data_IF_882841359416
#
_entry.id   IF_882841359416
#
_cell.length_a   1.000
_cell.length_b   1.000
_cell.length_c   1.000
_cell.angle_alpha   90.00
_cell.angle_beta   90.00
_cell.angle_gamma   90.00
#
_symmetry.space_group_name_H-M   'P 1'
#
loop_
_entity.id
_entity.type
_entity.pdbx_description
1 polymer ?
#
# COMPACT_ATOMS: atom_id res chain seq x y z
N UNK A 1 -26.77 8.96 -29.14
CA UNK A 1 -26.35 8.90 -30.87
C UNK A 1 -25.95 9.89 -31.13
N UNK A 2 -24.28 9.53 -31.33
CA UNK A 2 -23.62 9.02 -32.54
C UNK A 2 -22.52 8.44 -31.98
N UNK A 3 -22.17 7.78 -31.79
CA UNK A 3 -20.98 6.95 -31.77
C UNK A 3 -20.94 6.59 -33.32
N UNK A 4 -20.62 7.24 -33.96
CA UNK A 4 -20.58 6.78 -35.43
C UNK A 4 -19.69 5.25 -35.66
N UNK A 5 -20.78 4.15 -35.85
CA UNK A 5 -20.61 3.65 -36.67
C UNK A 5 -19.47 3.18 -38.08
N UNK A 6 -18.63 4.15 -37.88
CA UNK A 6 -17.79 3.58 -38.95
C UNK A 6 -16.93 2.33 -38.74
N UNK A 7 -16.36 1.77 -37.90
CA UNK A 7 -15.27 0.31 -37.65
C UNK A 7 -16.50 -0.96 -37.47
N UNK A 8 -16.83 -1.38 -38.54
CA UNK A 8 -17.82 -2.87 -39.02
C UNK A 8 -17.44 -3.53 -37.96
N UNK A 9 -16.71 -3.87 -36.47
CA UNK A 9 -15.99 -4.51 -36.02
C UNK A 9 -16.23 -4.75 -34.85
N UNK A 10 -17.11 -4.60 -34.12
CA UNK A 10 -17.61 -4.37 -33.04
C UNK A 10 -19.90 -4.33 -32.95
N UNK A 11 -19.77 -5.58 -32.35
CA UNK A 11 -21.12 -5.44 -32.23
C UNK A 11 -22.16 -4.96 -30.86
N UNK A 12 -22.84 -4.38 -30.94
CA UNK A 12 -23.37 -4.05 -29.58
C UNK A 12 -24.24 -5.31 -29.48
N UNK A 13 -24.05 -5.77 -27.95
CA UNK A 13 -24.61 -6.78 -27.31
C UNK A 13 -25.95 -6.51 -26.41
N UNK A 14 -25.66 -5.41 -25.59
CA UNK A 14 -26.94 -4.99 -24.92
C UNK A 14 -26.33 -3.40 -24.18
N UNK A 15 -27.69 -3.02 -23.73
CA UNK A 15 -27.52 -1.55 -23.28
C UNK A 15 -28.47 -1.43 -22.59
N UNK A 16 -28.18 -1.52 -20.93
CA UNK A 16 -29.41 -1.04 -20.03
C UNK A 16 -30.13 0.20 -20.35
N UNK A 17 -31.15 0.36 -20.21
CA UNK A 17 -32.59 2.22 -20.84
C UNK A 17 -32.57 2.54 -19.75
N UNK A 18 -32.47 1.93 -18.26
CA UNK A 18 -32.58 2.64 -17.15
C UNK A 18 -31.19 3.67 -17.16
N UNK A 19 -30.19 2.93 -17.21
CA UNK A 19 -28.85 3.26 -16.32
C UNK A 19 -27.98 3.86 -17.42
N UNK A 20 -28.08 3.85 -18.99
CA UNK A 20 -27.75 3.71 -19.83
C UNK A 20 -26.09 3.43 -20.22
N UNK A 21 -25.75 2.03 -19.08
CA UNK A 21 -24.53 1.48 -19.40
C UNK A 21 -24.79 0.40 -20.70
N UNK A 22 -23.69 0.20 -21.11
CA UNK A 22 -23.53 -0.12 -22.82
C UNK A 22 -22.63 -1.85 -22.40
N UNK A 23 -22.77 -2.98 -23.14
CA UNK A 23 -21.76 -3.95 -23.53
C UNK A 23 -21.39 -4.32 -25.11
N UNK A 24 -19.97 -4.24 -25.71
CA UNK A 24 -19.63 -3.72 -26.90
C UNK A 24 -18.77 -5.15 -26.83
N UNK A 25 -19.55 -5.78 -27.74
CA UNK A 25 -18.38 -7.30 -28.20
C UNK A 25 -17.51 -7.28 -30.12
N UNK A 26 -16.22 -7.70 -29.90
CA UNK A 26 -15.63 -7.64 -31.03
C UNK A 26 -14.85 -8.88 -31.60
N UNK A 27 -15.69 -9.44 -32.37
CA UNK A 27 -15.26 -11.04 -32.98
C UNK A 27 -14.07 -10.76 -33.48
N UNK A 28 -13.35 -9.81 -33.78
CA UNK A 28 -11.99 -9.76 -35.00
C UNK A 28 -10.73 -9.47 -33.60
N UNK A 29 -11.36 -9.52 -31.97
CA UNK A 29 -10.25 -9.38 -31.41
C UNK A 29 -10.39 -9.85 -29.82
N UNK A 30 -10.93 -10.95 -30.10
CA UNK A 30 -11.96 -11.42 -28.81
C UNK A 30 -11.67 -10.77 -27.40
N UNK A 31 -12.32 -9.36 -27.74
CA UNK A 31 -12.56 -8.67 -26.30
C UNK A 31 -14.01 -7.84 -26.27
N UNK A 32 -14.42 -7.69 -24.80
CA UNK A 32 -15.36 -7.22 -24.44
C UNK A 32 -15.42 -5.71 -23.97
N UNK A 33 -15.99 -4.74 -24.15
CA UNK A 33 -16.42 -3.62 -23.72
C UNK A 33 -17.18 -2.66 -22.85
N UNK A 34 -17.33 -2.55 -21.78
CA UNK A 34 -18.19 -1.85 -21.03
C UNK A 34 -17.96 -0.28 -21.25
N UNK A 35 -19.10 0.18 -21.14
CA UNK A 35 -19.64 1.54 -21.37
C UNK A 35 -20.48 2.24 -20.34
N UNK A 36 -19.83 3.40 -19.58
CA UNK A 36 -21.05 4.33 -19.06
C UNK A 36 -21.38 4.77 -20.01
N UNK A 37 -22.56 5.63 -19.42
CA UNK A 37 -23.64 6.20 -19.91
C UNK A 37 -23.14 7.72 -21.15
N UNK A 38 -22.18 7.98 -20.79
CA UNK A 38 -21.56 8.90 -21.65
C UNK A 38 -20.36 8.57 -22.87
N UNK A 39 -20.14 7.21 -23.01
CA UNK A 39 -20.06 6.21 -24.12
C UNK A 39 -18.29 6.51 -23.78
N UNK A 40 -17.89 6.57 -22.99
CA UNK A 40 -16.39 6.57 -22.13
C UNK A 40 -15.82 5.07 -21.56
N UNK A 41 -14.68 4.46 -23.08
CA UNK A 41 -14.00 3.69 -22.72
C UNK A 41 -13.92 2.92 -21.22
N UNK A 42 -14.83 2.19 -20.77
CA UNK A 42 -14.38 2.38 -18.73
C UNK A 42 -12.62 1.30 -19.23
N UNK A 43 -13.25 0.12 -19.64
CA UNK A 43 -12.08 -0.92 -19.67
C UNK A 43 -11.75 -1.68 -20.98
N UNK A 44 -11.21 -2.68 -20.90
CA UNK A 44 -10.73 -3.72 -22.40
C UNK A 44 -10.32 -4.80 -21.62
N UNK A 45 -10.82 -6.41 -21.84
CA UNK A 45 -10.30 -7.48 -21.22
C UNK A 45 -10.22 -8.45 -22.52
N UNK A 46 -9.45 -9.36 -22.74
CA UNK A 46 -9.42 -10.80 -23.20
C UNK A 46 -9.96 -11.61 -23.08
N UNK A 47 -10.67 -11.81 -23.92
CA UNK A 47 -12.57 -13.83 -23.86
C UNK A 47 -11.10 -14.50 -22.34
N UNK A 48 -10.09 -14.80 -23.20
CA UNK A 48 -9.16 -15.99 -22.65
C UNK A 48 -9.20 -15.70 -20.77
N UNK A 49 -9.41 -14.40 -20.60
CA UNK A 49 -8.99 -14.46 -19.00
C UNK A 49 -10.17 -14.75 -17.96
N UNK A 50 -11.18 -15.31 -19.29
CA UNK A 50 -12.54 -16.08 -18.30
C UNK A 50 -12.03 -17.41 -18.32
N UNK A 51 -10.84 -17.91 -19.19
CA UNK A 51 -10.54 -19.83 -18.68
C UNK A 51 -10.23 -19.66 -17.68
N UNK A 52 -9.11 -18.90 -16.79
CA UNK A 52 -8.30 -19.28 -16.16
C UNK A 52 -9.29 -19.74 -14.44
N UNK A 53 -10.35 -19.57 -14.84
CA UNK A 53 -11.21 -20.98 -13.48
C UNK A 53 -12.07 -21.27 -14.35
N UNK A 54 -11.52 -23.04 -13.90
CA UNK A 54 -12.48 -24.06 -14.92
C UNK A 54 -13.64 -24.13 -14.70
N UNK A 55 -14.22 -23.61 -13.32
CA UNK A 55 -15.44 -23.18 -12.83
C UNK A 55 -16.33 -22.10 -13.55
N UNK A 56 -15.59 -21.19 -13.74
CA UNK A 56 -16.20 -19.94 -14.10
C UNK A 56 -16.37 -20.05 -16.06
N UNK A 57 -15.48 -20.55 -16.81
CA UNK A 57 -15.35 -20.95 -17.90
C UNK A 57 -16.50 -21.91 -17.85
N UNK A 58 -17.44 -22.62 -17.71
CA UNK A 58 -17.92 -24.28 -17.00
C UNK A 58 -19.48 -23.53 -17.20
N UNK A 59 -19.37 -22.10 -16.24
CA UNK A 59 -20.30 -21.01 -15.84
C UNK A 59 -20.40 -20.30 -17.63
N UNK A 60 -19.32 -19.75 -18.14
CA UNK A 60 -19.35 -18.68 -19.29
C UNK A 60 -19.55 -19.47 -20.61
N UNK A 61 -19.53 -20.99 -21.14
CA UNK A 61 -19.77 -22.01 -22.11
C UNK A 61 -21.14 -22.06 -21.76
N UNK A 62 -21.66 -22.48 -20.34
CA UNK A 62 -23.29 -22.65 -19.97
C UNK A 62 -23.99 -21.32 -19.92
N UNK A 63 -23.54 -20.18 -20.32
CA UNK A 63 -23.76 -18.71 -20.19
C UNK A 63 -24.93 -18.21 -21.23
N UNK A 64 -25.81 -19.38 -21.82
CA UNK A 64 -26.97 -19.10 -22.35
C UNK A 64 -28.22 -18.68 -21.75
N UNK A 65 -27.87 -18.38 -20.21
CA UNK A 65 -28.92 -18.38 -19.41
C UNK A 65 -28.33 -16.90 -18.38
N UNK A 66 -29.70 -16.56 -17.74
CA UNK A 66 -30.10 -15.15 -17.59
C UNK A 66 -29.57 -14.34 -16.50
N UNK A 67 -28.48 -15.06 -15.75
CA UNK A 67 -28.16 -14.88 -14.32
C UNK A 67 -26.75 -13.89 -14.17
N UNK A 68 -26.26 -13.22 -15.83
CA UNK A 68 -24.69 -12.67 -15.76
C UNK A 68 -25.01 -11.29 -15.14
N UNK A 69 -26.68 -10.90 -15.26
CA UNK A 69 -26.59 -9.24 -14.98
C UNK A 69 -26.49 -9.26 -13.45
N UNK A 70 -27.18 -10.80 -12.68
CA UNK A 70 -27.05 -10.54 -10.98
C UNK A 70 -25.81 -10.17 -10.65
N UNK A 71 -24.22 -11.33 -11.07
CA UNK A 71 -23.30 -11.13 -11.17
C UNK A 71 -22.36 -9.67 -10.96
N UNK A 72 -22.64 -8.93 -12.30
CA UNK A 72 -22.05 -8.10 -13.19
C UNK A 72 -22.74 -6.43 -12.17
N UNK A 73 -24.26 -7.12 -11.82
CA UNK A 73 -24.55 -5.74 -11.25
C UNK A 73 -24.68 -5.59 -9.49
N UNK A 74 -23.80 -6.99 -8.84
CA UNK A 74 -23.53 -6.84 -7.65
C UNK A 74 -21.79 -6.60 -7.67
N UNK A 75 -21.22 -6.25 -8.80
CA UNK A 75 -19.91 -5.80 -8.61
C UNK A 75 -19.38 -4.54 -8.83
N UNK A 76 -20.88 -3.90 -9.80
CA UNK A 76 -21.40 -2.65 -9.76
C UNK A 76 -21.58 -2.12 -8.55
N UNK A 77 -22.64 -2.73 -7.66
CA UNK A 77 -22.77 -2.23 -6.61
C UNK A 77 -21.43 -2.54 -5.27
N UNK A 78 -20.84 -3.55 -5.68
CA UNK A 78 -20.15 -3.06 -4.33
C UNK A 78 -18.88 -2.30 -4.59
N UNK A 79 -18.58 -1.97 -5.78
CA UNK A 79 -18.10 -0.60 -6.32
C UNK A 79 -18.98 0.61 -6.13
N UNK A 80 -20.11 0.93 -5.57
CA UNK A 80 -21.15 1.81 -5.74
C UNK A 80 -21.00 2.15 -4.08
N UNK A 81 -21.08 1.17 -3.23
CA UNK A 81 -20.69 0.87 -1.50
C UNK A 81 -19.67 1.51 -1.51
N UNK A 82 -18.64 0.92 -2.23
CA UNK A 82 -17.21 0.96 -1.59
C UNK A 82 -16.52 2.85 -1.73
N UNK A 83 -17.69 3.80 -2.66
CA UNK A 83 -17.36 5.12 -2.75
C UNK A 83 -16.64 5.26 -3.52
N UNK A 84 -15.90 4.79 -4.63
CA UNK A 84 -14.82 4.78 -5.37
C UNK A 84 -15.76 5.01 -6.64
N UNK A 85 -16.76 5.51 -6.72
CA UNK A 85 -16.93 5.58 -8.17
C UNK A 85 -18.95 6.50 -7.37
N UNK A 86 -18.96 7.60 -8.22
CA UNK A 86 -20.42 8.57 -8.11
C UNK A 86 -21.15 8.45 -9.74
N UNK A 87 -22.46 8.41 -9.89
CA UNK A 87 -23.06 9.18 -10.62
C UNK A 87 -22.12 10.31 -11.19
N UNK A 88 -22.28 10.68 -12.38
CA UNK A 88 -21.59 11.86 -13.04
C UNK A 88 -23.32 12.81 -12.99
N UNK A 89 -24.07 13.25 -12.94
CA UNK A 89 -25.47 14.17 -13.04
C UNK A 89 -25.55 14.60 -14.69
N UNK A 90 -26.60 14.89 -15.24
CA UNK A 90 -26.43 15.01 -16.54
C UNK A 90 -26.29 16.58 -16.58
N UNK A 91 -25.22 16.96 -17.18
CA UNK A 91 -24.76 18.14 -17.95
C UNK A 91 -23.40 18.27 -16.81
N UNK A 92 -23.16 17.43 -15.71
CA UNK A 92 -21.81 17.73 -15.48
C UNK A 92 -20.65 17.23 -16.29
N UNK A 93 -19.63 18.10 -16.61
CA UNK A 93 -18.61 18.09 -17.39
C UNK A 93 -17.71 17.45 -16.55
N UNK A 94 -16.73 16.81 -16.48
CA UNK A 94 -15.51 16.50 -16.23
C UNK A 94 -14.55 17.80 -15.99
N UNK A 95 -14.54 18.33 -15.34
CA UNK A 95 -13.85 19.39 -14.86
C UNK A 95 -12.64 18.84 -14.61
N UNK A 96 -11.82 18.58 -15.17
CA UNK A 96 -9.99 18.52 -15.39
C UNK A 96 -9.88 18.94 -13.59
N UNK A 97 -9.63 18.38 -12.94
CA UNK A 97 -9.21 18.47 -11.48
C UNK A 97 -9.49 20.27 -11.30
N UNK A 98 -10.28 21.11 -10.91
CA UNK A 98 -10.41 22.36 -11.02
C UNK A 98 -9.17 22.61 -9.33
N UNK A 99 -7.79 23.32 -9.82
CA UNK A 99 -7.43 23.83 -8.62
C UNK A 99 -8.24 24.50 -7.59
N UNK A 100 -9.11 23.45 -7.07
CA UNK A 100 -10.19 24.29 -5.44
C UNK A 100 -9.79 23.69 -4.52
N UNK A 101 -9.15 24.23 -3.68
CA UNK A 101 -9.57 23.82 -1.89
C UNK A 101 -9.56 22.27 -1.26
N UNK A 102 -8.96 20.56 -1.97
CA UNK A 102 -9.08 20.00 -1.42
C UNK A 102 -8.43 20.51 0.40
N UNK A 103 -9.54 20.49 0.85
CA UNK A 103 -8.95 20.65 2.51
C UNK A 103 -8.36 19.22 2.96
N UNK A 104 -6.93 19.10 2.89
CA UNK A 104 -6.79 17.72 2.86
C UNK A 104 -6.20 17.63 4.85
N UNK A 105 -7.02 16.54 5.28
CA UNK A 105 -7.41 16.61 6.37
C UNK A 105 -5.65 15.39 6.84
N UNK A 106 -5.17 15.39 7.91
CA UNK A 106 -4.22 14.76 9.05
C UNK A 106 -4.74 13.73 9.54
N UNK A 107 -5.03 12.19 8.67
CA UNK A 107 -5.64 11.31 9.52
C UNK A 107 -5.17 10.79 10.40
N UNK A 108 -3.54 10.73 10.07
CA UNK A 108 -2.48 9.47 10.11
C UNK A 108 -0.94 10.12 10.41
N UNK A 109 -0.29 9.46 11.41
CA UNK A 109 0.98 9.92 12.07
C UNK A 109 1.76 8.75 11.79
N UNK A 110 2.91 8.60 11.78
CA UNK A 110 3.80 7.39 11.86
C UNK A 110 4.66 8.32 12.22
N UNK A 111 4.91 7.60 13.97
CA UNK A 111 6.08 8.20 14.89
C UNK A 111 7.28 6.92 14.79
N UNK A 112 7.96 7.06 14.21
CA UNK A 112 9.68 6.46 14.48
C UNK A 112 10.03 6.71 15.52
N UNK A 113 9.68 5.87 17.05
CA UNK A 113 9.98 6.08 17.90
C UNK A 113 11.76 6.35 18.77
N UNK A 114 12.44 5.39 17.89
CA UNK A 114 13.67 5.17 18.05
C UNK A 114 14.57 4.94 16.95
N UNK A 115 15.70 5.28 16.58
CA UNK A 115 16.52 4.50 15.72
C UNK A 115 17.39 3.55 16.11
N UNK A 116 17.55 3.02 18.01
CA UNK A 116 17.95 1.85 18.07
C UNK A 116 17.52 0.66 17.38
N UNK A 117 17.91 -0.46 17.52
CA UNK A 117 16.80 -1.73 16.92
C UNK A 117 18.24 -2.42 17.85
N UNK A 118 17.42 -3.92 17.95
CA UNK A 118 17.71 -5.40 18.66
C UNK A 118 18.70 -6.31 17.25
N UNK A 119 18.00 -5.71 15.91
CA UNK A 119 18.45 -6.40 14.97
C UNK A 119 18.97 -5.97 13.68
N UNK A 120 19.90 -6.48 13.03
CA UNK A 120 20.58 -6.28 12.30
C UNK A 120 19.98 -6.64 10.39
N UNK A 121 18.49 -6.96 10.36
CA UNK A 121 18.19 -7.37 9.08
C UNK A 121 18.86 -6.98 7.89
N UNK A 122 19.09 -8.11 7.50
CA UNK A 122 20.05 -8.04 5.70
C UNK A 122 19.44 -7.20 4.92
N UNK A 123 17.94 -6.99 5.00
CA UNK A 123 17.04 -6.26 3.90
C UNK A 123 16.65 -4.93 4.91
N UNK A 124 17.04 -4.42 5.76
CA UNK A 124 16.41 -3.32 6.37
C UNK A 124 16.90 -2.23 5.34
N UNK A 125 15.70 -1.45 5.46
CA UNK A 125 15.45 0.22 4.50
C UNK A 125 15.72 1.29 5.63
N UNK A 126 15.49 0.71 6.65
CA UNK A 126 16.21 2.37 7.86
C UNK A 126 17.36 2.48 8.10
N UNK A 127 17.89 3.45 8.55
CA UNK A 127 18.91 3.78 8.89
C UNK A 127 19.10 3.03 10.86
N UNK A 128 19.34 2.11 11.02
CA UNK A 128 19.10 1.71 12.57
C UNK A 128 20.66 1.63 13.27
N UNK A 129 20.50 2.19 14.34
CA UNK A 129 22.00 2.11 15.39
C UNK A 129 21.79 1.15 16.21
N UNK A 130 23.07 0.73 16.76
CA UNK A 130 22.81 -0.58 17.67
C UNK A 130 22.63 -0.47 18.99
N UNK A 131 22.17 -1.03 19.45
CA UNK A 131 21.72 -1.11 21.06
C UNK A 131 22.58 -0.64 21.97
N UNK A 132 23.79 -0.85 21.91
CA UNK A 132 24.94 -0.13 22.65
C UNK A 132 25.55 0.87 22.15
N UNK A 133 24.81 1.83 20.82
CA UNK A 133 25.13 3.14 20.91
C UNK A 133 25.14 3.77 22.15
N UNK A 134 25.79 5.03 22.11
CA UNK A 134 26.51 5.58 23.20
C UNK A 134 25.02 6.37 23.96
N UNK A 135 25.41 6.62 24.95
CA UNK A 135 24.00 7.48 25.99
C UNK A 135 23.57 8.67 25.19
N UNK A 136 24.47 9.55 24.50
CA UNK A 136 24.38 10.43 23.88
C UNK A 136 23.41 10.39 22.40
N UNK A 137 23.11 9.06 21.85
CA UNK A 137 22.56 8.79 20.25
C UNK A 137 20.95 8.63 21.32
N UNK A 138 20.50 8.40 22.73
CA UNK A 138 19.59 8.22 23.20
C UNK A 138 18.92 9.28 23.68
N UNK A 139 19.76 10.41 24.58
CA UNK A 139 18.85 11.48 24.90
C UNK A 139 18.56 12.26 23.77
N UNK A 140 19.03 12.36 22.53
CA UNK A 140 18.38 12.64 21.07
C UNK A 140 16.53 12.51 20.90
N UNK A 141 16.29 11.30 21.18
CA UNK A 141 14.87 11.62 20.83
C UNK A 141 13.77 12.45 21.36
N UNK A 142 12.82 12.46 20.84
CA UNK A 142 11.64 13.76 21.22
C UNK A 142 11.14 13.46 22.81
N UNK A 143 11.15 14.16 23.30
CA UNK A 143 10.19 14.05 24.67
C UNK A 143 9.17 13.73 24.38
N UNK A 144 8.41 12.53 25.35
CA UNK A 144 7.00 11.79 25.41
C UNK A 144 6.13 13.07 25.61
N UNK A 145 6.23 14.36 26.64
CA UNK A 145 5.61 15.59 26.64
C UNK A 145 5.88 16.07 25.34
N UNK A 146 6.54 16.47 24.58
CA UNK A 146 6.62 17.32 23.49
C UNK A 146 6.17 16.20 22.26
N UNK A 147 5.95 14.86 22.16
CA UNK A 147 5.59 14.25 21.21
C UNK A 147 4.00 14.71 21.53
N UNK A 148 3.63 14.22 22.93
CA UNK A 148 2.03 14.41 23.37
C UNK A 148 1.68 15.74 22.85
N UNK A 149 2.23 16.62 23.36
CA UNK A 149 1.50 18.17 22.67
C UNK A 149 1.67 18.34 21.37
N UNK A 150 2.66 17.81 20.75
CA UNK A 150 2.25 17.46 18.98
C UNK A 150 0.76 16.84 18.61
N UNK A 151 0.86 15.74 19.20
CA UNK A 151 -0.44 14.62 18.97
C UNK A 151 -1.52 15.77 18.69
N UNK A 152 -1.86 16.38 20.40
CA UNK A 152 -2.73 17.17 20.71
C UNK A 152 -3.40 18.28 19.67
N UNK A 153 -2.31 18.75 19.65
CA UNK A 153 -2.02 19.96 18.01
C UNK A 153 -2.86 19.24 16.82
N UNK A 154 -2.26 18.04 16.63
CA UNK A 154 -2.62 17.45 15.53
C UNK A 154 -4.00 17.13 15.41
N UNK A 155 -4.86 17.11 16.22
CA UNK A 155 -6.25 16.51 16.70
C UNK A 155 -7.19 17.27 15.66
N UNK A 156 -7.28 18.87 15.75
CA UNK A 156 -8.23 19.44 14.87
C UNK A 156 -7.78 19.62 13.68
N UNK A 157 -6.45 18.74 12.80
CA UNK A 157 -6.23 18.62 11.31
C UNK A 157 -7.02 17.26 11.05
N UNK A 158 -7.90 16.57 11.91
CA UNK A 158 -8.50 15.49 11.58
C UNK A 158 -7.35 13.93 11.78
N UNK A 159 -6.79 13.98 13.05
CA UNK A 159 -5.95 12.96 13.65
C UNK A 159 -6.47 11.90 13.73
N UNK A 160 -6.74 10.30 13.52
CA UNK A 160 -7.41 9.10 13.57
C UNK A 160 -6.77 7.88 14.33
N UNK A 161 -5.38 8.17 13.47
CA UNK A 161 -4.19 6.79 13.78
C UNK A 161 -2.86 7.28 13.71
N UNK A 162 -2.19 7.28 14.45
CA UNK A 162 -0.54 6.63 15.00
C UNK A 162 -0.64 5.58 14.98
N UNK A 163 0.59 5.73 13.98
CA UNK A 163 1.34 3.85 13.84
C UNK A 163 2.61 4.49 14.37
N UNK A 164 3.05 3.78 15.52
CA UNK A 164 4.38 3.64 15.88
C UNK A 164 5.60 2.46 15.15
N UNK A 165 6.86 2.65 14.92
CA UNK A 165 7.75 2.00 14.07
C UNK A 165 8.72 2.34 14.40
N UNK A 166 10.24 1.85 13.64
CA UNK A 166 11.35 2.89 13.94
C UNK A 166 11.96 2.05 13.40
N UNK A 167 13.73 1.92 14.27
CA UNK A 167 14.01 0.62 14.26
C UNK A 167 13.25 -0.49 15.20
N UNK A 168 13.74 -0.35 16.80
CA UNK A 168 12.71 -1.16 17.61
C UNK A 168 11.48 -0.51 19.00
N UNK A 169 10.76 0.04 18.39
CA UNK A 169 9.98 0.55 19.32
C UNK A 169 9.96 0.16 20.72
N UNK A 170 9.96 -0.80 20.87
CA UNK A 170 9.88 -1.95 22.41
C UNK A 170 11.19 -1.41 23.42
N UNK A 171 12.15 -0.85 22.82
CA UNK A 171 13.42 -0.54 23.51
C UNK A 171 13.21 1.29 24.11
N UNK A 172 12.01 1.45 23.92
CA UNK A 172 11.27 2.90 24.35
C UNK A 172 10.86 2.68 25.84
N UNK A 173 11.42 3.06 26.99
CA UNK A 173 11.28 2.52 28.11
C UNK A 173 9.71 3.52 28.67
N UNK A 174 9.71 4.25 27.89
CA UNK A 174 7.91 5.37 27.98
C UNK A 174 7.27 5.18 27.48
N UNK A 175 7.64 3.94 26.13
CA UNK A 175 6.63 3.54 25.10
C UNK A 175 4.91 3.92 26.11
N UNK A 176 4.74 2.79 27.01
CA UNK A 176 3.76 2.53 27.31
C UNK A 176 2.48 3.67 27.78
N UNK A 177 3.47 5.05 28.43
CA UNK A 177 3.18 6.01 28.65
C UNK A 177 2.45 6.78 27.24
N UNK A 178 3.20 6.44 26.40
CA UNK A 178 2.42 7.22 25.01
C UNK A 178 1.78 6.66 24.91
N UNK A 179 1.74 5.52 24.72
CA UNK A 179 0.85 4.86 23.99
C UNK A 179 -1.11 5.41 24.90
N UNK A 180 -0.87 5.06 25.83
CA UNK A 180 -1.75 5.34 26.62
C UNK A 180 -2.10 6.45 26.91
N UNK A 181 -1.40 7.79 26.37
CA UNK A 181 -1.24 9.15 26.18
C UNK A 181 -2.40 9.62 24.96
N UNK A 182 -2.24 9.18 23.71
CA UNK A 182 -2.37 8.90 22.70
C UNK A 182 -3.90 8.33 22.58
N UNK A 183 -4.27 6.72 23.14
CA UNK A 183 -5.81 6.63 23.51
C UNK A 183 -6.66 7.47 23.99
N UNK A 184 -5.67 7.94 25.55
CA UNK A 184 -6.83 9.05 26.11
C UNK A 184 -7.33 10.10 25.12
N UNK A 185 -6.67 10.41 24.57
CA UNK A 185 -6.54 11.97 23.11
C UNK A 185 -7.97 11.26 22.26
N UNK A 186 -8.14 9.97 21.85
CA UNK A 186 -8.83 9.34 20.93
C UNK A 186 -8.35 8.56 19.64
N UNK A 187 -6.72 8.81 19.44
CA UNK A 187 -6.70 7.96 17.98
C UNK A 187 -6.42 6.61 18.40
N UNK A 188 -6.52 6.25 17.14
CA UNK A 188 -6.05 4.25 17.42
C UNK A 188 -4.75 4.34 17.56
N UNK A 189 -3.77 3.16 17.77
CA UNK A 189 -2.78 3.18 17.81
C UNK A 189 -2.23 1.62 17.04
N UNK A 190 -1.42 1.90 16.10
CA UNK A 190 -0.80 0.89 15.92
C UNK A 190 0.54 0.52 15.70
N UNK A 191 1.29 -0.49 16.08
CA UNK A 191 2.65 -0.83 16.42
C UNK A 191 3.39 -2.04 15.51
N UNK A 192 4.45 -1.60 14.79
CA UNK A 192 5.31 -2.42 14.20
C UNK A 192 6.47 -2.81 14.83
N UNK A 193 6.74 -4.16 15.13
CA UNK A 193 7.73 -4.59 16.34
C UNK A 193 8.14 -6.12 15.74
N UNK A 194 10.02 -6.00 16.00
CA UNK A 194 10.58 -7.62 15.79
C UNK A 194 9.73 -8.46 16.49
N UNK A 195 9.00 -7.66 17.36
CA UNK A 195 8.30 -9.06 18.79
C UNK A 195 9.31 -9.56 19.51
N UNK A 196 10.83 -9.30 19.44
CA UNK A 196 11.62 -10.70 20.36
C UNK A 196 11.45 -9.69 21.76
N UNK A 197 11.02 -9.09 22.08
CA UNK A 197 10.86 -7.89 23.15
C UNK A 197 9.54 -7.99 24.12
N UNK A 198 8.82 -8.32 23.54
CA UNK A 198 7.39 -8.94 24.02
C UNK A 198 7.10 -10.36 24.88
N UNK A 199 7.41 -9.55 25.75
CA UNK A 199 7.05 -10.38 27.21
C UNK A 199 5.64 -10.66 27.73
N UNK A 200 5.53 -11.09 28.87
CA UNK A 200 4.14 -10.49 29.73
C UNK A 200 3.43 -9.73 30.15
N UNK A 201 4.49 -8.56 30.14
CA UNK A 201 4.66 -7.18 30.76
C UNK A 201 4.02 -5.92 29.44
N UNK A 202 4.84 -6.38 28.10
CA UNK A 202 4.57 -6.00 27.21
C UNK A 202 3.23 -6.36 26.35
N UNK A 203 2.93 -7.52 26.60
CA UNK A 203 1.68 -8.17 26.16
C UNK A 203 0.81 -7.83 26.67
N UNK A 204 1.00 -7.48 28.03
CA UNK A 204 -0.79 -6.96 28.96
C UNK A 204 -0.55 -5.69 28.71
N UNK A 205 0.93 -4.62 28.52
CA UNK A 205 0.21 -3.36 27.93
C UNK A 205 0.29 -2.76 26.43
N UNK A 206 0.19 -3.63 25.64
CA UNK A 206 -0.45 -3.78 24.08
C UNK A 206 -1.81 -4.42 24.30
N UNK A 207 -2.48 -4.91 24.62
CA UNK A 207 -3.53 -5.55 25.06
C UNK A 207 -4.42 -4.38 25.67
N UNK A 208 -3.92 -4.25 26.64
CA UNK A 208 -4.60 -3.04 27.48
C UNK A 208 -4.71 -1.93 27.06
N UNK A 209 -4.18 -1.58 26.50
CA UNK A 209 -3.19 -0.17 25.22
C UNK A 209 -4.25 -0.37 23.47
N UNK A 210 -5.57 -1.67 23.51
CA UNK A 210 -6.23 -1.83 22.42
C UNK A 210 -5.10 -1.52 21.20
N UNK A 211 -3.58 -1.84 21.42
CA UNK A 211 -2.78 -1.81 20.28
C UNK A 211 -3.05 -2.74 19.06
N UNK A 212 -2.96 -2.50 18.03
CA UNK A 212 -2.80 -3.55 16.37
C UNK A 212 -1.72 -3.74 16.41
N UNK A 213 -1.28 -4.54 16.36
CA UNK A 213 -0.04 -5.27 16.33
C UNK A 213 0.78 -5.63 15.47
N UNK A 214 1.60 -5.55 14.82
CA UNK A 214 2.46 -5.96 13.41
C UNK A 214 3.79 -6.41 13.74
N UNK A 215 3.87 -7.71 13.81
CA UNK A 215 4.76 -8.58 14.18
C UNK A 215 6.09 -8.80 12.75
N UNK A 216 6.95 -8.04 13.23
CA UNK A 216 8.00 -9.23 11.83
C UNK A 216 8.41 -10.18 11.46
N UNK A 217 7.74 -11.11 10.61
CA UNK A 217 8.19 -12.42 10.60
C UNK A 217 8.88 -13.01 8.99
N UNK A 218 9.86 -12.53 8.41
CA UNK A 218 11.04 -13.24 7.24
C UNK A 218 10.73 -14.75 7.20
N UNK A 219 10.35 -15.26 7.77
CA UNK A 219 10.31 -16.89 7.44
C UNK A 219 10.11 -17.78 8.67
N UNK A 220 9.34 -19.27 7.99
CA UNK A 220 8.52 -20.02 8.97
C UNK A 220 9.32 -21.20 9.53
N UNK A 221 11.05 -20.66 9.75
CA UNK A 221 11.70 -21.94 10.54
C UNK A 221 12.72 -20.59 11.20
N UNK A 222 13.22 -20.82 12.08
CA UNK A 222 14.45 -19.70 13.01
C UNK A 222 15.39 -19.74 11.92
N UNK A 223 15.85 -21.03 11.39
CA UNK A 223 17.47 -21.00 10.50
C UNK A 223 17.08 -19.66 9.37
N UNK A 224 15.87 -19.83 8.65
CA UNK A 224 15.94 -18.36 7.39
C UNK A 224 15.41 -16.96 8.09
N UNK A 225 14.46 -16.69 9.16
CA UNK A 225 14.30 -16.21 9.57
C UNK A 225 15.21 -15.10 10.36
N UNK A 226 16.39 -15.71 11.29
CA UNK A 226 17.21 -15.22 12.08
C UNK A 226 18.32 -14.60 11.53
N UNK A 227 18.10 -15.53 10.01
CA UNK A 227 19.63 -15.35 9.23
C UNK A 227 19.23 -13.80 8.00
N UNK A 228 17.35 -13.75 8.08
CA UNK A 228 17.57 -12.30 7.90
C UNK A 228 17.37 -11.36 8.77
N UNK A 229 17.06 -11.62 9.64
CA UNK A 229 17.14 -10.37 11.36
C UNK A 229 18.24 -10.10 11.43
N UNK A 230 19.55 -10.96 11.24
CA UNK A 230 20.42 -11.33 12.24
C UNK A 230 20.92 -10.79 13.44
N UNK A 231 19.20 -11.70 14.35
CA UNK A 231 19.27 -11.69 15.79
C UNK A 231 18.60 -13.20 15.76
N UNK A 232 19.82 -13.99 16.57
CA UNK A 232 19.71 -15.04 17.07
C UNK A 232 18.28 -15.59 18.18
N UNK A 233 17.24 -16.47 17.55
CA UNK A 233 16.21 -16.51 18.73
C UNK A 233 15.12 -15.71 18.63
N UNK A 234 15.15 -14.93 17.31
CA UNK A 234 13.76 -14.34 16.74
C UNK A 234 12.70 -14.23 15.84
N UNK A 235 12.67 -15.77 15.70
CA UNK A 235 11.74 -16.34 15.30
C UNK A 235 11.10 -17.05 15.98
N UNK A 236 11.27 -17.68 17.49
CA UNK A 236 10.81 -18.24 18.26
C UNK A 236 10.39 -17.36 19.21
N UNK A 237 10.89 -16.08 19.70
CA UNK A 237 10.35 -14.45 20.24
C UNK A 237 9.25 -14.38 19.48
N UNK A 238 9.15 -14.36 18.02
CA UNK A 238 8.02 -13.48 17.12
C UNK A 238 7.17 -14.37 17.33
N UNK A 239 7.19 -16.03 17.41
CA UNK A 239 6.00 -16.92 17.43
C UNK A 239 4.91 -16.69 18.77
N UNK A 240 6.34 -16.62 19.82
CA UNK A 240 5.84 -16.87 21.23
C UNK A 240 4.94 -15.08 21.27
N UNK A 241 5.49 -14.73 20.66
CA UNK A 241 4.61 -13.09 20.78
C UNK A 241 3.40 -12.62 20.32
N UNK A 242 3.48 -13.18 18.97
CA UNK A 242 1.97 -13.52 18.28
C UNK A 242 0.91 -14.05 19.70
N UNK A 243 1.35 -15.35 20.05
CA UNK A 243 0.70 -16.50 20.76
C UNK A 243 0.09 -15.54 21.91
N UNK A 244 1.30 -14.89 22.71
CA UNK A 244 0.95 -14.27 23.70
C UNK A 244 0.11 -13.08 23.99
N UNK A 245 -0.55 -12.49 22.78
CA UNK A 245 -1.22 -11.50 22.22
C UNK A 245 -2.22 -11.71 21.71
N UNK A 246 -2.37 -13.01 21.25
CA UNK A 246 -3.78 -13.51 20.27
C UNK A 246 -4.04 -14.30 22.05
N UNK A 247 -3.64 -14.64 23.07
CA UNK A 247 -3.98 -15.58 24.23
C UNK A 247 -4.84 -14.51 25.05
N UNK A 248 -5.01 -12.70 25.06
CA UNK A 248 -5.15 -12.24 25.29
C UNK A 248 -6.29 -11.27 24.80
N UNK A 249 -7.01 -11.75 23.45
CA UNK A 249 -7.66 -11.30 22.46
C UNK A 249 -7.53 -10.22 21.92
N UNK A 250 -6.69 -10.14 21.69
CA UNK A 250 -5.57 -9.51 20.54
C UNK A 250 -5.56 -10.10 18.86
N UNK A 251 -5.50 -9.22 18.01
CA UNK A 251 -5.68 -10.06 16.59
C UNK A 251 -4.03 -9.88 16.13
N UNK A 252 -2.81 -9.98 16.47
CA UNK A 252 -1.69 -9.78 15.58
C UNK A 252 -1.72 -9.80 14.22
N UNK A 253 -0.71 -9.52 13.75
CA UNK A 253 -0.57 -9.48 11.85
C UNK A 253 0.43 -9.51 12.06
N UNK A 254 1.40 -10.32 10.81
CA UNK A 254 2.84 -10.54 10.40
C UNK A 254 3.17 -9.71 9.48
N UNK A 255 3.96 -9.06 9.18
CA UNK A 255 4.77 -8.38 8.11
C UNK A 255 5.86 -9.10 7.63
N UNK A 256 6.04 -9.44 6.76
CA UNK A 256 6.74 -10.12 5.62
C UNK A 256 7.56 -9.06 4.65
N UNK A 257 8.87 -9.14 4.68
CA UNK A 257 9.68 -8.91 3.45
C UNK A 257 10.23 -9.96 2.53
N UNK A 258 9.53 -9.97 1.19
CA UNK A 258 9.84 -11.01 0.94
C UNK A 258 11.09 -10.93 -0.25
N UNK A 259 11.99 -12.14 -0.52
CA UNK A 259 12.94 -11.90 -1.36
C UNK A 259 13.19 -13.25 -1.67
N UNK A 260 14.52 -13.97 -2.70
CA UNK A 260 14.89 -15.32 -3.31
C UNK A 260 15.25 -15.78 -2.56
N UNK A 261 15.63 -15.26 -1.20
CA UNK A 261 16.16 -15.88 0.29
C UNK A 261 14.56 -16.32 1.11
N UNK A 262 13.87 -16.11 1.43
CA UNK A 262 12.98 -16.51 2.11
C UNK A 262 11.69 -16.91 0.95
N UNK A 263 11.53 -16.90 -0.24
CA UNK A 263 10.35 -17.36 -1.06
C UNK A 263 9.98 -18.66 -0.99
N UNK A 264 11.05 -19.64 -0.48
CA UNK A 264 10.36 -21.40 -0.10
C UNK A 264 9.87 -20.98 0.87
N UNK A 265 9.66 -20.48 1.74
CA UNK A 265 9.40 -20.57 3.29
C UNK A 265 8.18 -19.80 3.56
N UNK A 266 7.65 -18.95 2.23
CA UNK A 266 6.10 -18.07 2.69
C UNK A 266 5.06 -19.04 3.11
N UNK A 267 4.92 -20.01 2.49
CA UNK A 267 3.78 -21.09 2.72
C UNK A 267 3.74 -21.58 4.33
N UNK A 268 5.13 -21.98 5.05
CA UNK A 268 5.41 -22.30 5.81
C UNK A 268 4.92 -20.94 7.20
N UNK A 269 5.87 -19.69 6.74
CA UNK A 269 5.22 -18.14 7.06
C UNK A 269 3.83 -18.22 7.66
N UNK A 270 3.13 -18.01 6.44
CA UNK A 270 1.57 -18.65 6.82
C UNK A 270 0.89 -19.01 7.57
N UNK A 271 1.50 -20.32 7.36
CA UNK A 271 1.56 -21.68 8.55
C UNK A 271 1.03 -21.20 10.07
N UNK A 272 2.70 -20.59 10.32
CA UNK A 272 3.16 -20.28 11.32
C UNK A 272 2.21 -18.86 12.19
N UNK A 273 1.81 -18.32 11.00
CA UNK A 273 1.18 -16.89 11.33
C UNK A 273 -0.41 -17.59 11.94
N UNK A 274 -1.23 -18.22 11.09
CA UNK A 274 -2.31 -18.89 11.62
C UNK A 274 -2.14 -19.60 12.40
N UNK A 275 -1.17 -20.55 12.85
CA UNK A 275 -1.24 -21.54 14.24
C UNK A 275 -1.31 -20.46 15.20
N UNK A 276 -0.49 -19.24 15.32
CA UNK A 276 -0.17 -18.51 16.58
C UNK A 276 -1.82 -17.37 16.74
N UNK A 277 -2.69 -17.43 15.71
CA UNK A 277 -3.73 -16.46 16.42
C UNK A 277 -3.64 -15.65 15.26
N UNK A 278 -2.98 -15.02 14.18
CA UNK A 278 -2.49 -13.83 13.77
C UNK A 278 -3.92 -14.16 12.89
N UNK A 279 -4.83 -13.20 12.40
CA UNK A 279 -5.64 -12.40 11.59
C UNK A 279 -5.33 -12.23 9.86
N UNK A 280 -3.82 -11.63 9.96
CA UNK A 280 -3.37 -11.74 8.78
C UNK A 280 -2.73 -11.26 8.56
N UNK A 281 -1.51 -11.92 7.26
CA UNK A 281 -0.12 -11.86 6.98
C UNK A 281 -0.19 -10.89 5.08
N UNK A 282 0.67 -9.27 5.88
CA UNK A 282 1.39 -8.39 5.05
C UNK A 282 2.41 -8.88 4.69
N UNK A 283 2.63 -9.10 2.89
CA UNK A 283 3.47 -9.40 1.90
C UNK A 283 3.94 -8.42 1.76
N UNK A 284 5.32 -8.11 1.62
CA UNK A 284 6.04 -6.76 0.91
C UNK A 284 7.22 -7.53 -0.10
N UNK A 285 6.97 -6.69 -1.05
CA UNK A 285 8.61 -6.48 -2.16
C UNK A 285 9.73 -5.55 -1.21
N UNK A 286 10.82 -6.24 -1.39
CA UNK A 286 11.52 -5.84 -0.93
C UNK A 286 12.35 -5.15 -1.30
N UNK A 287 12.19 -3.37 -0.41
CA UNK A 287 12.83 -2.34 -1.15
C UNK A 287 13.96 -2.12 -1.04
N UNK A 288 14.76 -1.51 -1.93
CA UNK A 288 15.83 -1.24 -2.22
C UNK A 288 16.60 -0.04 -2.48
N UNK A 289 15.79 0.99 -1.05
CA UNK A 289 16.07 2.49 -0.44
C UNK A 289 17.02 2.30 0.60
N UNK A 290 17.45 3.94 1.05
CA UNK A 290 18.30 3.60 2.22
C UNK A 290 19.06 2.78 2.13
N UNK A 291 19.04 2.18 3.66
CA UNK A 291 20.58 1.36 4.09
C UNK A 291 20.09 -0.23 3.41
N UNK A 292 19.31 -0.22 2.52
CA UNK A 292 18.83 -1.39 1.48
C UNK A 292 19.18 -1.43 -0.09
N UNK A 293 19.75 -0.07 -0.12
CA UNK A 293 20.19 0.23 -1.58
C UNK A 293 21.48 -0.34 -2.24
N UNK A 294 22.19 -1.19 -1.03
CA UNK A 294 22.91 -1.92 -1.34
C UNK A 294 22.55 -3.00 -2.05
N UNK A 295 21.67 -3.61 -2.25
CA UNK A 295 20.95 -4.39 -2.47
C UNK A 295 20.45 -4.45 -3.90
N UNK A 296 20.61 -3.07 -4.47
CA UNK A 296 19.79 -2.83 -5.92
C UNK A 296 20.67 -3.32 -6.95
N UNK A 297 19.58 -4.64 -7.52
CA UNK A 297 20.49 -5.42 -8.77
C UNK A 297 21.13 -6.25 -8.22
N UNK A 298 20.75 -6.67 -6.98
CA UNK A 298 21.31 -8.01 -6.41
C UNK A 298 20.13 -9.17 -6.78
N UNK A 299 20.84 -10.27 -6.92
CA UNK A 299 19.69 -12.03 -6.87
C UNK A 299 19.09 -12.28 -6.04
N UNK A 300 18.91 -11.25 -5.15
CA UNK A 300 18.22 -11.58 -3.74
C UNK A 300 16.61 -11.00 -3.86
N UNK A 301 16.38 -9.91 -5.14
CA UNK A 301 15.01 -9.20 -5.61
C UNK A 301 14.85 -9.58 -6.43
N UNK A 302 13.27 -10.30 -5.92
CA UNK A 302 12.28 -10.72 -7.06
C UNK A 302 11.98 -10.01 -8.28
N UNK A 303 11.70 -10.65 -9.53
CA UNK A 303 10.97 -9.72 -10.66
C UNK A 303 9.71 -9.92 -10.20
N UNK A 304 9.16 -8.88 -10.70
CA UNK A 304 7.45 -8.59 -10.99
C UNK A 304 6.96 -9.99 -11.33
N UNK A 305 7.24 -10.81 -12.19
CA UNK A 305 6.71 -12.74 -12.35
C UNK A 305 7.17 -13.08 -11.18
N UNK A 306 7.68 -13.30 -10.81
CA UNK A 306 8.05 -14.02 -9.31
C UNK A 306 6.88 -13.47 -8.42
N UNK A 307 6.38 -11.81 -8.25
CA UNK A 307 5.76 -11.18 -7.48
C UNK A 307 4.55 -12.03 -7.44
N UNK A 308 4.25 -11.66 -8.99
CA UNK A 308 2.79 -11.90 -9.31
C UNK A 308 2.19 -13.20 -9.07
N UNK A 309 3.40 -14.14 -9.68
CA UNK A 309 2.92 -15.94 -9.40
C UNK A 309 2.98 -16.19 -8.25
N UNK A 310 3.68 -15.25 -6.94
CA UNK A 310 3.01 -15.48 -5.73
C UNK A 310 1.95 -15.18 -5.20
N UNK A 311 1.56 -13.73 -5.65
CA UNK A 311 0.04 -13.53 -5.43
C UNK A 311 -0.80 -14.38 -5.81
N UNK A 312 -0.77 -14.94 -6.99
CA UNK A 312 -1.63 -16.34 -7.54
C UNK A 312 -2.43 -17.10 -6.55
N UNK A 313 -0.75 -17.22 -5.87
CA UNK A 313 -1.30 -18.89 -4.91
C UNK A 313 -2.26 -18.20 -3.32
N UNK A 314 -2.52 -16.73 -3.66
CA UNK A 314 -3.58 -16.39 -2.54
C UNK A 314 -4.67 -16.71 -2.03
N UNK A 315 -5.52 -16.94 -2.73
CA UNK A 315 -6.87 -17.33 -2.68
C UNK A 315 -6.71 -19.15 -2.08
N UNK A 316 -5.75 -19.53 -2.59
CA UNK A 316 -5.51 -21.12 -1.94
C UNK A 316 -4.95 -21.69 -0.66
N UNK A 317 -4.32 -20.59 -0.22
CA UNK A 317 -3.08 -20.30 1.14
C UNK A 317 -4.45 -19.35 1.86
N UNK A 318 -4.87 -18.66 1.43
CA UNK A 318 -6.58 -18.37 2.56
C UNK A 318 -7.27 -19.12 2.57
N UNK A 319 -7.40 -20.33 2.09
CA UNK A 319 -8.62 -21.03 2.10
C UNK A 319 -8.25 -22.39 2.74
N UNK A 320 -6.71 -22.38 2.83
CA UNK A 320 -6.22 -23.50 2.99
C UNK A 320 -5.82 -23.39 4.26
N UNK A 321 -5.38 -22.53 5.45
CA UNK A 321 -4.91 -21.52 6.64
C UNK A 321 -5.80 -20.96 7.16
N UNK A 322 -7.10 -20.16 6.48
CA UNK A 322 -7.71 -19.32 7.37
C UNK A 322 -7.28 -18.38 7.95
N UNK A 323 -6.42 -17.36 7.38
CA UNK A 323 -5.91 -16.17 7.51
C UNK A 323 -5.81 -15.33 6.20
N UNK A 324 -6.57 -14.07 6.50
CA UNK A 324 -6.07 -13.02 5.53
C UNK A 324 -4.28 -12.97 4.56
N UNK A 325 -4.50 -12.75 3.54
CA UNK A 325 -3.37 -12.38 2.48
C UNK A 325 -3.86 -11.21 1.89
N UNK A 326 -2.93 -10.10 2.58
CA UNK A 326 -2.56 -8.55 1.73
C UNK A 326 -1.38 -8.78 1.00
N UNK A 327 -0.95 -8.80 -0.18
CA UNK A 327 0.16 -8.50 -1.17
C UNK A 327 0.30 -6.74 -1.51
N UNK A 328 1.55 -6.55 -1.40
CA UNK A 328 1.95 -5.20 -1.54
C UNK A 328 2.18 -5.15 -3.02
N UNK A 329 1.42 -4.93 -3.79
CA UNK A 329 1.69 -4.54 -5.32
C UNK A 329 0.72 -3.39 -5.82
N UNK A 330 1.40 -2.82 -6.72
CA UNK A 330 0.79 -1.82 -7.61
C UNK A 330 -0.74 -2.56 -7.73
N UNK A 331 -1.73 -1.10 -8.12
CA UNK A 331 -2.94 -1.91 -8.32
C UNK A 331 -2.74 -2.43 -10.02
N UNK A 332 -2.31 -2.11 -10.55
CA UNK A 332 -2.16 -2.19 -11.79
C UNK A 332 -1.62 -3.83 -12.12
N UNK A 333 -1.06 -4.69 -10.94
CA UNK A 333 -0.66 -6.18 -10.77
C UNK A 333 -1.81 -6.60 -9.50
N UNK A 334 -2.85 -5.89 -9.37
CA UNK A 334 -4.19 -6.25 -8.71
C UNK A 334 -5.33 -6.70 -9.55
N UNK A 335 -6.32 -7.60 -8.68
CA UNK A 335 -7.76 -7.79 -9.05
C UNK A 335 -8.27 -6.95 -9.33
N UNK A 336 -9.61 -6.70 -9.99
CA UNK A 336 -10.12 -5.57 -10.01
C UNK A 336 -11.22 -6.15 -8.33
N UNK A 337 -11.44 -7.30 -7.74
CA UNK A 337 -11.88 -7.38 -6.63
C UNK A 337 -10.75 -7.28 -5.46
N UNK A 338 -9.41 -6.99 -5.68
CA UNK A 338 -8.90 -6.74 -4.66
C UNK A 338 -8.72 -5.16 -4.41
N UNK A 339 -8.75 -4.24 -5.59
CA UNK A 339 -8.66 -3.11 -5.57
C UNK A 339 -10.06 -2.53 -4.82
N UNK A 340 -11.65 -3.27 -5.31
CA UNK A 340 -12.83 -2.94 -4.91
C UNK A 340 -12.84 -3.39 -2.81
N UNK A 341 -12.18 -3.84 -2.83
CA UNK A 341 -12.07 -4.48 -1.55
C UNK A 341 -10.92 -3.90 -0.35
N UNK A 342 -10.78 -3.26 -1.04
CA UNK A 342 -9.34 -2.09 -0.07
C UNK A 342 -8.20 -2.64 0.01
N UNK A 343 -7.83 -4.13 -0.57
CA UNK A 343 -6.74 -5.06 -0.59
C UNK A 343 -5.32 -5.08 -1.36
N UNK A 344 -5.64 -3.65 -2.17
CA UNK A 344 -4.38 -3.25 -2.37
C UNK A 344 -4.15 -1.95 -1.83
N UNK A 345 -2.98 -1.86 -0.91
CA UNK A 345 -2.31 -0.69 -0.15
C UNK A 345 -2.06 0.50 -1.28
N UNK A 346 -2.64 1.69 -0.42
CA UNK A 346 -2.24 2.97 -1.05
C UNK A 346 -1.87 3.52 0.40
N UNK A 347 -0.84 4.06 0.12
CA UNK A 347 0.52 5.11 1.02
C UNK A 347 -1.08 5.97 0.95
N UNK A 348 -1.34 6.50 2.28
CA UNK A 348 -1.89 8.19 2.42
C UNK A 348 -1.15 8.93 2.52
N UNK A 349 -0.26 9.33 1.60
CA UNK A 349 1.57 10.22 1.51
C UNK A 349 0.60 11.56 2.04
N UNK A 350 -0.70 12.03 0.91
CA UNK A 350 -1.42 12.95 1.15
C UNK A 350 -1.96 14.09 2.42
N UNK A 351 -2.21 12.51 3.50
CA UNK A 351 -3.10 13.18 4.11
C UNK A 351 -1.81 12.28 5.88
N UNK A 352 -0.62 12.27 5.52
CA UNK A 352 0.22 11.69 6.47
C UNK A 352 1.18 12.62 7.13
N UNK A 353 1.87 12.34 8.37
CA UNK A 353 3.17 13.08 8.13
C UNK A 353 3.98 11.69 9.05
N UNK A 354 5.56 11.68 9.31
CA UNK A 354 6.47 10.68 9.24
C UNK A 354 7.09 11.74 10.42
N UNK A 355 6.82 11.76 12.07
CA UNK A 355 7.91 12.14 12.98
C UNK A 355 8.83 11.46 13.17
N UNK A 356 10.27 11.52 13.24
CA UNK A 356 11.25 11.24 13.51
C UNK A 356 11.85 10.77 14.57
N UNK A 357 12.42 9.87 14.99
CA UNK A 357 12.93 9.68 16.47
C UNK A 357 13.62 11.27 17.06
N UNK A 358 14.58 11.90 16.76
CA UNK A 358 14.59 13.43 17.38
C UNK A 358 13.77 14.59 16.83
N UNK A 359 12.63 14.23 16.69
CA UNK A 359 11.32 15.04 16.49
C UNK A 359 10.87 15.77 15.13
N UNK A 360 12.34 15.44 13.94
CA UNK A 360 12.30 15.84 12.39
C UNK A 360 10.85 15.15 11.93
N UNK A 361 10.37 16.32 11.41
CA UNK A 361 9.26 15.94 10.55
C UNK A 361 9.53 16.10 8.68
N UNK A 362 8.89 14.33 8.30
CA UNK A 362 8.47 14.19 6.80
C UNK A 362 7.44 13.90 6.77
N UNK A 363 6.92 13.64 5.31
CA UNK A 363 5.50 12.80 4.61
C UNK A 363 6.03 11.66 5.59
N UNK A 364 6.85 10.60 5.55
CA UNK A 364 6.78 9.61 5.81
C UNK A 364 8.50 9.29 6.58
N UNK A 365 8.89 7.84 7.23
CA UNK A 365 10.22 7.46 7.29
C UNK A 365 11.08 7.98 6.24
N UNK A 366 10.99 8.16 4.97
CA UNK A 366 12.20 8.40 4.29
C UNK A 366 12.96 9.78 4.64
N UNK A 367 12.49 10.51 5.81
CA UNK A 367 13.67 11.64 6.15
C UNK A 367 14.60 11.17 6.68
N UNK A 368 14.43 9.77 7.78
CA UNK A 368 15.52 9.12 8.10
C UNK A 368 17.19 9.11 6.84
N UNK A 369 16.93 9.45 5.37
CA UNK A 369 17.32 8.37 4.77
C UNK A 369 17.64 9.93 3.57
N UNK A 370 16.64 10.90 3.12
CA UNK A 370 17.19 11.91 2.64
C UNK A 370 16.32 13.04 3.27
N UNK A 371 17.24 13.54 4.50
CA UNK A 371 17.79 15.23 4.57
C UNK A 371 16.66 16.01 4.16
N UNK A 372 16.74 16.27 2.94
CA UNK A 372 16.09 17.30 1.97
C UNK A 372 14.83 17.36 1.80
N UNK A 373 13.86 16.35 2.69
CA UNK A 373 12.61 15.62 2.19
C UNK A 373 12.16 15.87 4.37
N UNK A 374 12.65 16.60 5.06
CA UNK A 374 12.85 17.09 6.29
C UNK A 374 12.09 18.76 6.26
N UNK A 375 10.89 18.66 6.43
CA UNK A 375 10.08 20.08 6.73
C UNK A 375 10.14 20.72 7.81
N UNK A 376 10.02 20.56 9.30
CA UNK A 376 9.64 21.37 10.33
C UNK A 376 10.64 19.81 11.58
N UNK A 377 10.52 20.37 12.73
CA UNK A 377 10.78 19.77 13.92
C UNK A 377 9.74 20.11 14.92
N UNK A 378 9.79 19.13 15.89
CA UNK A 378 8.72 19.34 17.16
C UNK A 378 9.97 19.33 18.32
N UNK A 379 10.55 20.54 18.05
CA UNK A 379 11.84 20.82 19.60
C UNK A 379 11.25 21.69 20.65
N UNK A 380 10.35 22.15 20.87
CA UNK A 380 10.33 23.17 22.13
C UNK A 380 8.76 23.82 21.30
N UNK A 381 8.35 24.54 22.61
CA UNK A 381 6.98 25.27 22.82
C UNK A 381 6.65 26.40 21.54
N UNK A 382 5.54 26.18 20.96
CA UNK A 382 5.03 27.20 19.76
C UNK A 382 5.33 26.30 18.41
N UNK A 383 5.66 25.04 18.39
CA UNK A 383 5.24 24.55 17.27
C UNK A 383 4.04 24.72 16.24
N UNK A 384 3.79 24.73 15.59
CA UNK A 384 2.55 25.89 14.90
C UNK A 384 2.53 24.33 13.46
N UNK A 385 1.89 22.76 13.90
CA UNK A 385 1.73 22.27 13.24
C UNK A 385 0.53 22.62 12.13
N UNK A 386 -0.67 23.23 11.97
CA UNK A 386 -1.37 23.61 11.36
C UNK A 386 -0.89 24.39 10.32
N UNK A 387 -0.02 25.49 10.49
CA UNK A 387 1.20 25.98 9.52
C UNK A 387 1.87 25.79 8.73
N UNK A 388 2.55 24.12 9.57
CA UNK A 388 3.23 23.42 8.75
C UNK A 388 2.49 22.50 7.56
N UNK A 389 1.46 22.15 8.18
CA UNK A 389 0.48 21.53 7.18
C UNK A 389 -0.08 21.97 6.22
N UNK A 390 -0.49 23.47 6.42
CA UNK A 390 -0.85 24.05 4.87
C UNK A 390 -0.12 24.89 4.17
N UNK A 391 1.42 24.96 4.51
CA UNK A 391 2.27 25.76 3.94
C UNK A 391 3.52 25.08 3.84
N UNK A 392 3.64 24.00 4.29
CA UNK A 392 4.99 23.25 3.85
C UNK A 392 5.19 22.92 2.48
N UNK A 393 6.33 23.24 1.21
CA UNK A 393 6.36 23.45 0.28
C UNK A 393 6.51 21.82 -0.16
N UNK A 394 7.26 20.87 0.42
CA UNK A 394 7.12 19.61 0.29
C UNK A 394 6.00 19.11 0.06
N UNK A 395 4.93 19.07 1.05
CA UNK A 395 3.28 18.57 1.12
C UNK A 395 2.44 18.84 0.53
N UNK A 396 2.52 20.79 -0.33
CA UNK A 396 1.93 21.47 -1.40
C UNK A 396 2.51 20.42 -2.69
N UNK A 397 4.28 20.26 -3.13
CA UNK A 397 4.40 19.69 -3.92
C UNK A 397 3.76 18.48 -4.34
N UNK A 398 3.64 17.41 -2.96
CA UNK A 398 3.34 16.33 -3.33
C UNK A 398 1.68 15.73 -3.37
N UNK A 399 0.98 16.99 -3.27
CA UNK A 399 -0.41 17.19 -3.29
C UNK A 399 -0.82 17.40 -4.42
N UNK A 400 -0.07 18.78 -5.01
CA UNK A 400 -0.51 19.41 -6.18
C UNK A 400 0.16 18.88 -7.41
N UNK A 401 1.46 18.27 -7.53
CA UNK A 401 1.86 17.72 -8.49
C UNK A 401 1.80 16.49 -9.04
N UNK A 402 1.29 15.73 -7.89
CA UNK A 402 0.89 14.11 -8.51
C UNK A 402 -0.53 14.09 -9.29
N UNK A 403 -1.23 15.08 -9.62
CA UNK A 403 -2.34 15.13 -10.40
C UNK A 403 -2.06 15.46 -11.57
N UNK A 404 -2.48 13.99 -12.61
CA UNK A 404 -2.20 14.08 -14.42
C UNK A 404 -0.55 14.66 -14.27
N UNK A 405 0.78 14.80 -13.71
CA UNK A 405 2.06 14.93 -13.80
C UNK A 405 2.59 13.93 -13.79
N UNK A 406 2.69 12.72 -13.35
CA UNK A 406 3.03 11.88 -13.12
C UNK A 406 3.95 11.48 -14.90
N UNK A 407 4.96 10.83 -14.54
CA UNK A 407 6.21 10.69 -15.81
C UNK A 407 5.92 9.22 -16.29
N UNK A 408 6.65 8.67 -16.85
CA UNK A 408 6.48 7.16 -17.44
C UNK A 408 5.45 6.05 -18.04
N UNK A 409 5.59 5.27 -17.52
CA UNK A 409 4.46 4.29 -17.34
C UNK A 409 2.97 4.63 -16.07
N UNK A 410 3.44 5.15 -15.14
CA UNK A 410 2.13 5.79 -13.95
C UNK A 410 2.11 7.05 -14.38
N UNK A 411 1.91 7.39 -15.73
CA UNK A 411 1.50 8.65 -16.57
C UNK A 411 0.93 8.25 -17.60
N UNK A 412 0.91 6.88 -18.23
CA UNK A 412 0.07 6.18 -19.36
C UNK A 412 -1.09 5.39 -18.49
N UNK A 413 -1.08 5.26 -17.16
CA UNK A 413 -1.82 3.96 -16.72
C UNK A 413 -2.93 4.66 -15.82
N UNK A 414 -4.06 4.20 -16.38
CA UNK A 414 -5.39 4.75 -16.36
C UNK A 414 -5.83 4.42 -14.48
N UNK A 415 -5.18 3.88 -13.92
CA UNK A 415 -4.64 4.04 -12.41
C UNK A 415 -4.34 5.58 -12.05
N UNK A 416 -3.65 6.34 -12.74
CA UNK A 416 -2.89 7.58 -12.25
C UNK A 416 -3.71 7.66 -11.28
N UNK A 417 -5.14 8.75 -11.06
CA UNK A 417 -5.41 9.46 -10.78
C UNK A 417 -5.81 8.98 -9.24
N UNK A 418 -5.60 7.19 -9.14
CA UNK A 418 -5.95 6.74 -7.90
C UNK A 418 -4.69 6.63 -7.14
N UNK A 419 -3.95 5.67 -7.29
CA UNK A 419 -2.85 5.30 -7.27
C UNK A 419 -1.24 5.81 -7.41
N UNK A 420 -2.11 6.49 -7.77
CA UNK A 420 -0.71 8.29 -8.01
C UNK A 420 0.83 7.86 -8.11
N UNK A 421 0.64 6.48 -8.48
CA UNK A 421 2.12 5.62 -8.54
C UNK A 421 2.83 4.69 -7.10
N UNK A 422 2.13 4.60 -6.45
CA UNK A 422 2.06 3.52 -5.67
C UNK A 422 3.17 4.74 -4.53
N UNK A 423 4.60 3.85 -4.03
CA UNK A 423 5.42 4.20 -3.00
C UNK A 423 6.38 5.71 -3.78
N UNK A 424 5.81 6.59 -3.34
CA UNK A 424 6.50 8.11 -3.76
C UNK A 424 7.90 7.73 -3.55
N UNK A 425 8.41 7.09 -2.40
CA UNK A 425 9.43 7.22 -1.29
C UNK A 425 10.37 6.31 -2.17
N UNK A 426 10.19 5.09 -2.31
CA UNK A 426 10.51 4.33 -4.14
C UNK A 426 11.26 5.65 -5.21
N UNK A 427 9.89 5.93 -5.78
CA UNK A 427 10.39 6.86 -7.09
C UNK A 427 11.13 8.04 -6.62
N UNK A 428 11.00 8.81 -5.70
CA UNK A 428 12.06 9.77 -5.12
C UNK A 428 13.27 9.15 -4.83
N UNK A 429 13.65 7.87 -4.84
CA UNK A 429 15.18 7.41 -3.97
C UNK A 429 15.62 7.16 -4.86
N UNK A 430 15.11 6.70 -6.48
CA UNK A 430 15.41 6.74 -7.47
C UNK A 430 15.97 7.89 -8.64
N UNK A 431 15.10 8.89 -8.21
CA UNK A 431 14.95 9.56 -9.54
C UNK A 431 15.07 11.24 -9.01
N UNK A 432 15.04 11.09 -7.41
CA UNK A 432 15.26 12.61 -6.62
C UNK A 432 14.05 13.38 -6.90
N UNK A 433 13.00 12.41 -7.60
CA UNK A 433 11.37 13.17 -8.29
C UNK A 433 10.80 12.16 -7.57
N UNK A 434 9.44 12.89 -7.33
CA UNK A 434 8.07 12.58 -6.74
C UNK A 434 6.86 12.46 -8.34
N UNK A 435 7.71 12.75 -8.87
CA UNK A 435 7.03 12.96 -10.39
C UNK A 435 7.41 11.54 -11.55
N UNK A 436 8.54 10.77 -11.16
CA UNK A 436 8.68 9.65 -11.29
C UNK A 436 7.78 8.32 -11.20
N UNK A 437 8.05 7.73 -12.48
CA UNK A 437 7.06 6.18 -12.17
C UNK A 437 7.82 5.37 -11.30
N UNK A 438 6.52 4.43 -10.74
CA UNK A 438 6.98 3.43 -9.83
C UNK A 438 7.97 2.65 -10.52
N UNK A 439 9.12 2.36 -9.74
CA UNK A 439 10.38 1.70 -10.51
C UNK A 439 10.20 0.30 -10.80
N UNK A 440 8.96 -0.41 -9.95
CA UNK A 440 8.66 -1.46 -10.33
C UNK A 440 7.50 -1.58 -11.52
N UNK A 441 6.63 -0.65 -11.08
CA UNK A 441 5.63 -0.60 -12.58
C UNK A 441 6.65 0.09 -14.07
N UNK A 442 7.53 0.57 -13.83
CA UNK A 442 8.65 1.01 -14.70
C UNK A 442 9.21 0.06 -15.24
N UNK A 443 9.64 -0.71 -14.80
CA UNK A 443 10.91 -1.76 -15.65
C UNK A 443 9.77 -3.21 -15.87
N UNK A 444 8.41 -3.12 -15.10
CA UNK A 444 7.64 -4.11 -15.73
C UNK A 444 7.04 -3.93 -17.11
N UNK A 445 7.21 -2.38 -17.22
CA UNK A 445 6.83 -1.97 -18.64
C UNK A 445 7.81 -1.94 -19.69
N UNK A 446 8.76 -1.59 -19.54
CA UNK A 446 10.44 -1.97 -20.06
C UNK A 446 10.43 -3.31 -20.63
N UNK A 447 10.00 -4.21 -19.55
CA UNK A 447 10.21 -5.95 -19.95
C UNK A 447 8.92 -6.33 -20.77
N UNK A 448 8.16 -5.68 -21.02
CA UNK A 448 6.95 -6.14 -21.58
C UNK A 448 6.10 -7.06 -20.70
N UNK A 449 5.91 -6.70 -19.37
CA UNK A 449 4.87 -7.59 -18.53
C UNK A 449 3.86 -6.59 -18.47
N UNK A 450 3.96 -5.26 -18.12
CA UNK A 450 3.61 -4.34 -17.53
C UNK A 450 1.69 -4.56 -17.99
N UNK A 451 0.67 -4.78 -17.80
CA UNK A 451 -0.35 -5.11 -18.29
C UNK A 451 -0.67 -3.77 -19.07
N UNK A 452 -0.84 -4.34 -20.69
CA UNK A 452 -1.07 -2.81 -21.91
C UNK A 452 -2.16 -2.60 -21.74
N UNK A 453 -3.04 -3.50 -21.31
CA UNK A 453 -4.60 -2.93 -21.08
C UNK A 453 -4.89 -1.86 -19.85
N UNK A 454 -3.99 -1.43 -19.10
CA UNK A 454 -3.94 -0.73 -18.08
C UNK A 454 -2.78 0.91 -18.60
N UNK A 455 -3.46 0.69 -20.15
CA UNK A 455 -2.09 1.85 -20.79
C UNK A 455 -3.48 2.38 -21.21
N UNK A 456 -3.33 4.49 -21.33
CA UNK A 456 -4.21 4.85 -21.87
C UNK A 456 -3.71 5.26 -23.11
N UNK A 457 -4.07 5.09 -24.23
CA UNK A 457 -4.08 4.97 -25.38
C UNK A 457 -4.06 6.36 -25.56
N UNK A 458 -2.33 7.34 -25.88
CA UNK A 458 -3.19 8.50 -26.51
C UNK A 458 -2.68 7.99 -28.07
N UNK A 459 -3.84 8.36 -28.88
CA UNK A 459 -3.09 8.04 -30.25
C UNK A 459 -3.56 9.29 -30.58
N UNK A 460 -1.80 10.04 -31.07
CA UNK A 460 -2.15 11.28 -31.79
C UNK A 460 -2.23 10.39 -33.16
N UNK A 461 -3.25 11.30 -33.71
CA UNK A 461 -3.42 11.13 -35.35
C UNK A 461 -2.52 11.45 -36.22
N UNK A 462 -1.12 11.12 -36.34
CA UNK A 462 -0.33 11.70 -36.97
C UNK A 462 -0.12 10.95 -38.35
N UNK A 463 -0.65 11.17 -39.38
CA UNK A 463 -0.77 10.69 -40.98
C UNK A 463 -0.69 9.12 -41.08
N UNK A 464 -2.15 8.47 -40.09
CA UNK A 464 -2.69 7.69 -40.31
C UNK A 464 -1.83 5.82 -40.47
N UNK A 465 -1.03 5.98 -39.50
CA UNK A 465 -0.38 4.92 -38.93
C UNK A 465 -0.91 5.13 -37.42
N UNK A 466 -0.61 3.80 -36.64
CA UNK A 466 -0.80 3.55 -35.18
C UNK A 466 0.41 3.79 -34.35
N UNK A 467 1.01 4.83 -34.03
CA UNK A 467 2.32 4.58 -33.18
C UNK A 467 1.63 4.71 -31.34
N UNK A 468 2.24 4.19 -30.78
CA UNK A 468 3.02 4.60 -29.23
C UNK A 468 3.57 5.49 -29.03
N UNK A 469 2.33 6.76 -28.82
CA UNK A 469 3.28 7.78 -27.84
C UNK A 469 4.38 7.13 -26.89
N UNK A 470 5.29 6.98 -27.17
CA UNK A 470 6.64 6.16 -25.83
C UNK A 470 7.28 7.37 -25.44
#
# INVERSE_FOLDING_TARGET
MTLMAKNQDYILKHIDPETGYGLLYSEKNDRCLFLNTVATLLWTMPSDFLDSSRESCTVAKSMKSPNAADYVAKVADDMRQSGLFRPLEDGEALKGASMNDEVYTLNQIYFYAAMECNAHCYHCYQPTTKVDASTEQKSKRVGKEVFMNFIESALPLGLEHVKITGGEPLLRGDLGEIIRGIRKLGPSVALETNGFLIDEKAADMLSQGEVEVSISLDGGSEVVHDSLRGLPGSFQRATRAMKMLSDRGCEPQVVMSISRRNLGEVEKTISVAASNGCSLVKINPLSTFGSAERLKGSEIILTIKELIEMRKRRKDLEAKYGVSLFFELPPSFASPYEIASGRTGMCPFKNMLGVLPDGSISFCGIGNIYHDLIFGRIDEEGFDIQRLWQEAEALIEIRTLLSGKLKGVCGLCVFESFCKGSCRAHAYGESRSFLAPDPLCQRAFEEGIFPDYYLIMITEMIGGEKEWLI
#
